data_IF_279831518378
#
_entry.id   IF_279831518378
#
_cell.length_a   1.000
_cell.length_b   1.000
_cell.length_c   1.000
_cell.angle_alpha   90.00
_cell.angle_beta   90.00
_cell.angle_gamma   90.00
#
_symmetry.space_group_name_H-M   'P 1'
#
loop_
_entity.id
_entity.type
_entity.pdbx_description
1 polymer ?
#
# COMPACT_ATOMS: atom_id res chain seq x y z
N UNK A 1 20.28 -4.13 0.58
CA UNK A 1 20.96 -3.11 1.96
C UNK A 1 21.57 -1.80 1.73
N UNK A 2 20.48 -0.46 2.19
CA UNK A 2 20.57 0.37 2.06
C UNK A 2 22.08 1.04 2.67
N UNK A 3 22.80 1.41 2.52
CA UNK A 3 24.18 1.94 2.92
C UNK A 3 24.16 3.41 3.16
N UNK A 4 23.53 3.98 3.90
CA UNK A 4 23.23 5.37 4.69
C UNK A 4 24.86 5.63 5.17
N UNK A 5 25.56 7.14 4.62
CA UNK A 5 26.85 7.34 4.64
C UNK A 5 26.27 8.71 5.65
N UNK A 6 27.36 8.87 6.57
CA UNK A 6 26.78 10.12 7.58
C UNK A 6 28.41 10.72 7.66
N UNK A 7 28.43 12.14 7.21
CA UNK A 7 29.58 12.95 7.64
C UNK A 7 29.97 12.66 9.42
N UNK A 8 31.39 12.34 9.40
CA UNK A 8 31.49 12.47 11.18
C UNK A 8 33.24 13.21 10.85
N UNK A 9 32.99 14.66 11.12
CA UNK A 9 34.34 15.88 10.77
C UNK A 9 33.97 15.89 9.73
N UNK A 10 34.20 17.10 9.33
CA UNK A 10 34.32 17.94 7.96
C UNK A 10 34.73 17.13 6.95
N UNK A 11 35.62 16.58 7.09
CA UNK A 11 36.50 15.34 6.02
C UNK A 11 35.85 14.50 5.57
N UNK A 12 35.63 13.48 6.99
CA UNK A 12 35.68 11.83 7.07
C UNK A 12 34.21 11.93 6.70
N UNK A 13 33.61 10.42 5.82
CA UNK A 13 32.70 9.82 5.58
C UNK A 13 32.57 8.69 6.41
N UNK A 14 31.47 8.46 6.89
CA UNK A 14 31.85 6.79 7.57
C UNK A 14 30.74 6.64 6.89
N UNK A 15 30.65 5.10 6.13
CA UNK A 15 29.07 4.01 5.64
C UNK A 15 29.04 3.40 7.31
N UNK A 16 28.21 3.56 8.02
CA UNK A 16 26.88 2.35 8.58
C UNK A 16 25.89 1.49 7.78
N UNK A 17 26.58 0.55 7.67
CA UNK A 17 25.60 -0.49 7.61
C UNK A 17 24.55 -0.62 8.60
N UNK A 18 23.36 0.11 8.70
CA UNK A 18 22.05 -0.40 8.83
C UNK A 18 21.85 -1.83 9.41
N UNK A 19 22.04 -2.41 10.21
CA UNK A 19 21.89 -3.67 10.33
C UNK A 19 20.19 -3.64 10.82
N UNK A 20 19.58 -4.26 9.00
CA UNK A 20 18.20 -4.39 9.28
C UNK A 20 18.06 -4.97 10.70
N UNK A 21 17.15 -4.47 11.76
CA UNK A 21 16.41 -5.57 12.64
C UNK A 21 16.09 -6.28 12.54
N UNK A 22 16.39 -7.84 12.72
CA UNK A 22 15.91 -8.88 12.64
C UNK A 22 14.78 -9.53 12.73
N UNK A 23 13.77 -10.53 13.15
CA UNK A 23 12.40 -10.48 13.05
C UNK A 23 12.20 -9.94 14.77
N UNK A 24 11.58 -9.33 15.01
CA UNK A 24 10.79 -8.52 16.10
C UNK A 24 10.55 -10.29 17.68
N UNK A 25 10.85 -9.72 18.83
CA UNK A 25 10.40 -10.94 19.78
C UNK A 25 8.82 -11.56 19.58
N UNK A 26 8.00 -10.94 18.99
CA UNK A 26 6.64 -10.91 19.11
C UNK A 26 6.80 -11.81 17.80
N UNK A 27 7.12 -11.87 16.98
CA UNK A 27 7.34 -12.52 15.85
C UNK A 27 8.31 -14.18 15.60
N UNK A 28 8.87 -14.08 16.31
CA UNK A 28 9.82 -15.06 16.59
C UNK A 28 8.98 -16.27 17.12
N UNK A 29 8.32 -15.22 18.24
CA UNK A 29 7.28 -16.31 19.45
C UNK A 29 6.20 -16.63 17.94
N UNK A 30 5.62 -16.24 17.73
CA UNK A 30 4.32 -16.79 16.67
C UNK A 30 4.75 -17.66 15.55
N UNK A 31 6.40 -17.17 15.03
CA UNK A 31 6.93 -18.30 14.23
C UNK A 31 7.05 -19.78 14.69
N UNK A 32 7.03 -19.49 16.18
CA UNK A 32 7.78 -20.59 16.55
C UNK A 32 6.74 -21.39 17.30
N UNK A 33 5.29 -20.79 17.16
CA UNK A 33 3.98 -21.23 17.42
C UNK A 33 3.29 -22.03 16.31
N UNK A 34 3.66 -21.59 15.23
CA UNK A 34 3.23 -22.24 13.77
C UNK A 34 4.33 -22.82 13.11
N UNK A 35 5.41 -23.44 13.73
CA UNK A 35 6.59 -23.53 12.77
C UNK A 35 6.91 -25.49 13.85
N UNK A 36 7.47 -26.41 13.23
CA UNK A 36 7.60 -27.41 13.81
C UNK A 36 9.07 -27.28 13.09
N UNK A 37 10.25 -28.14 13.94
CA UNK A 37 11.90 -28.36 13.86
C UNK A 37 12.40 -26.63 12.97
N UNK A 38 11.85 -25.59 13.25
CA UNK A 38 12.00 -24.24 12.96
C UNK A 38 12.26 -24.17 11.69
N UNK A 39 11.07 -24.63 10.71
CA UNK A 39 10.60 -24.42 9.46
C UNK A 39 9.02 -24.43 9.70
N UNK A 40 8.43 -23.97 8.71
CA UNK A 40 7.16 -23.29 8.54
C UNK A 40 6.83 -24.36 7.04
N UNK A 41 5.53 -24.92 7.14
CA UNK A 41 4.96 -25.64 5.98
C UNK A 41 3.73 -25.28 5.27
N UNK A 42 3.20 -25.32 4.13
CA UNK A 42 2.22 -24.26 3.72
C UNK A 42 0.60 -25.04 4.32
N UNK A 43 0.83 -26.03 5.06
CA UNK A 43 -0.09 -26.23 6.16
C UNK A 43 -0.08 -25.46 7.30
N UNK A 44 0.94 -25.30 7.71
CA UNK A 44 1.42 -24.06 9.01
C UNK A 44 1.20 -22.46 8.37
N UNK A 45 1.48 -22.39 7.27
CA UNK A 45 1.04 -21.20 7.22
C UNK A 45 0.04 -20.85 7.28
N UNK A 46 -0.96 -22.09 6.47
CA UNK A 46 -2.20 -21.76 6.13
C UNK A 46 -2.95 -21.94 7.48
N UNK A 47 -2.71 -22.47 8.37
CA UNK A 47 -3.13 -22.22 9.73
C UNK A 47 -3.27 -20.75 10.65
N UNK A 48 -1.73 -20.29 10.42
CA UNK A 48 -1.26 -18.97 10.22
C UNK A 48 -2.32 -17.72 9.85
N UNK A 49 -3.24 -18.19 8.51
CA UNK A 49 -3.41 -17.07 7.63
C UNK A 49 -4.92 -17.13 8.37
N UNK A 50 -5.65 -18.24 8.72
CA UNK A 50 -6.39 -18.88 9.10
C UNK A 50 -6.80 -17.74 10.53
N UNK A 51 -6.05 -18.41 11.33
CA UNK A 51 -6.30 -18.24 12.96
C UNK A 51 -5.48 -16.60 13.60
N UNK A 52 -4.35 -16.42 12.91
CA UNK A 52 -4.00 -14.65 13.23
C UNK A 52 -4.63 -13.94 12.14
N UNK A 53 -4.28 -13.82 10.85
CA UNK A 53 -5.21 -13.02 9.82
C UNK A 53 -6.33 -13.14 9.75
N UNK A 54 -7.33 -13.71 10.00
CA UNK A 54 -8.81 -13.72 9.96
C UNK A 54 -9.16 -14.57 8.52
N UNK A 55 -8.20 -14.89 7.60
CA UNK A 55 -8.92 -15.16 6.19
C UNK A 55 -9.31 -16.67 6.33
N UNK A 56 -10.38 -16.82 6.91
CA UNK A 56 -11.02 -17.87 6.94
C UNK A 56 -11.84 -18.41 5.13
N UNK A 57 -11.40 -17.74 4.56
CA UNK A 57 -11.43 -18.14 3.12
C UNK A 57 -10.66 -18.47 2.52
N UNK A 58 -9.45 -18.50 2.85
CA UNK A 58 -7.95 -18.71 2.32
C UNK A 58 -8.02 -20.36 2.31
N UNK A 59 -7.67 -20.85 1.20
CA UNK A 59 -7.08 -22.44 0.64
C UNK A 59 -5.92 -22.69 1.21
N UNK A 60 -6.10 -23.90 0.85
CA UNK A 60 -4.62 -24.87 0.88
C UNK A 60 -3.64 -24.27 -0.40
N UNK A 61 -4.47 -24.56 -1.43
CA UNK A 61 -3.71 -24.14 -2.72
C UNK A 61 -3.25 -22.76 -2.32
N UNK A 62 -3.68 -21.94 -2.00
CA UNK A 62 -3.26 -20.40 -2.07
C UNK A 62 -2.33 -20.38 -0.79
N UNK A 63 -1.83 -21.20 0.24
CA UNK A 63 -0.94 -21.12 0.98
C UNK A 63 0.06 -21.64 0.54
N UNK A 64 0.09 -22.82 -0.33
CA UNK A 64 0.91 -23.58 -0.92
C UNK A 64 1.58 -22.19 -2.24
N UNK A 65 1.00 -21.71 -2.66
CA UNK A 65 1.29 -20.92 -4.05
C UNK A 65 1.98 -19.85 -3.31
N UNK A 66 1.77 -19.07 -2.15
CA UNK A 66 2.66 -18.20 -1.23
C UNK A 66 4.02 -18.96 -0.92
N UNK A 67 4.02 -19.95 -0.38
CA UNK A 67 4.90 -20.54 0.43
C UNK A 67 5.91 -20.64 -1.05
N UNK A 68 5.59 -21.48 -2.43
CA UNK A 68 6.85 -21.10 -3.83
C UNK A 68 6.78 -20.03 -4.23
N UNK A 69 5.81 -18.41 -3.82
CA UNK A 69 6.03 -17.44 -4.43
C UNK A 69 7.31 -16.87 -3.78
N UNK A 70 7.25 -17.61 -2.23
CA UNK A 70 8.39 -16.79 -1.47
C UNK A 70 9.60 -17.22 -1.61
N UNK A 71 9.55 -18.76 -1.97
CA UNK A 71 11.17 -19.60 -1.90
C UNK A 71 11.63 -19.09 -3.69
N UNK A 72 10.60 -18.66 -4.52
CA UNK A 72 11.67 -18.50 -5.75
C UNK A 72 11.65 -17.11 -5.52
N UNK A 73 11.58 -16.20 -5.43
CA UNK A 73 12.24 -14.71 -4.60
C UNK A 73 13.54 -14.45 -4.39
N UNK A 74 13.10 -15.41 -3.21
CA UNK A 74 15.19 -15.97 -2.30
C UNK A 74 16.32 -16.47 -3.14
N UNK A 75 15.01 -17.38 -4.13
CA UNK A 75 16.66 -18.42 -4.78
C UNK A 75 16.61 -18.19 -6.66
N UNK A 76 17.78 -17.95 -6.83
CA UNK A 76 17.65 -17.59 -8.69
C UNK A 76 17.88 -19.34 -9.22
N UNK A 77 18.11 -20.10 -8.14
CA UNK A 77 18.34 -21.23 -8.65
C UNK A 77 17.64 -22.70 -7.85
N UNK A 78 17.32 -24.04 -8.97
CA UNK A 78 16.04 -24.83 -9.33
C UNK A 78 16.42 -25.86 -8.09
N UNK A 79 17.32 -26.16 -7.32
CA UNK A 79 17.83 -27.57 -7.63
C UNK A 79 17.72 -28.50 -6.64
N UNK A 80 17.03 -27.74 -5.29
CA UNK A 80 16.42 -28.47 -3.74
C UNK A 80 15.83 -27.64 -3.13
N UNK A 81 14.23 -27.64 -3.52
CA UNK A 81 13.07 -26.89 -2.85
C UNK A 81 12.66 -27.62 -1.25
N UNK A 82 13.26 -27.37 -0.71
CA UNK A 82 12.04 -27.82 0.57
C UNK A 82 11.12 -26.52 0.47
N UNK A 83 10.09 -27.24 0.23
CA UNK A 83 8.69 -26.30 0.53
C UNK A 83 7.84 -25.85 1.58
N UNK A 84 9.45 -24.76 2.62
CA UNK A 84 8.65 -24.67 3.88
C UNK A 84 9.52 -22.79 3.70
N UNK A 85 9.08 -22.67 4.53
CA UNK A 85 9.62 -21.04 5.01
C UNK A 85 10.38 -20.96 6.06
N UNK A 86 11.55 -20.55 6.66
CA UNK A 86 12.36 -20.43 7.78
C UNK A 86 11.75 -18.86 8.56
N UNK A 87 12.20 -18.77 9.55
CA UNK A 87 12.29 -17.74 10.07
C UNK A 87 12.09 -16.39 9.43
N UNK A 88 13.48 -16.00 8.75
CA UNK A 88 13.73 -15.03 7.92
C UNK A 88 12.60 -15.42 6.45
N UNK A 89 12.22 -16.00 6.13
CA UNK A 89 11.42 -15.79 4.96
C UNK A 89 10.00 -15.81 5.07
N UNK A 90 9.65 -16.38 6.60
CA UNK A 90 8.55 -15.71 7.13
C UNK A 90 8.74 -14.58 7.27
N UNK A 91 9.63 -13.68 8.01
CA UNK A 91 9.41 -12.27 8.12
C UNK A 91 9.39 -11.83 7.27
N UNK A 92 9.85 -11.79 6.04
CA UNK A 92 10.01 -10.92 4.87
C UNK A 92 8.83 -11.40 3.83
N UNK A 93 7.77 -12.84 4.45
CA UNK A 93 6.63 -12.50 3.66
C UNK A 93 5.29 -11.95 4.35
N UNK A 94 5.24 -11.64 6.10
CA UNK A 94 4.54 -10.20 5.84
C UNK A 94 4.66 -8.91 6.07
N UNK A 95 5.86 -8.91 5.32
CA UNK A 95 5.97 -7.61 4.45
C UNK A 95 5.83 -7.87 2.89
N UNK A 96 5.72 -8.84 2.34
CA UNK A 96 5.60 -9.08 0.81
C UNK A 96 4.55 -8.48 0.11
N UNK A 97 4.39 -8.47 -0.86
CA UNK A 97 3.12 -8.32 -1.74
C UNK A 97 1.91 -9.63 -1.92
N UNK A 98 2.34 -10.74 -1.27
CA UNK A 98 1.55 -11.78 -1.03
C UNK A 98 1.07 -11.70 0.30
N UNK A 99 1.42 -10.44 1.19
CA UNK A 99 0.34 -10.39 2.14
C UNK A 99 0.11 -9.04 2.52
N UNK A 100 -0.64 -8.50 1.65
CA UNK A 100 -1.06 -6.91 1.82
C UNK A 100 -2.09 -6.30 3.08
N UNK A 101 -1.88 -5.49 3.43
CA UNK A 101 -2.90 -5.13 4.37
C UNK A 101 -4.24 -4.92 3.97
N UNK A 102 -4.43 -4.59 3.29
CA UNK A 102 -5.98 -4.68 2.20
C UNK A 102 -6.47 -5.42 0.94
N UNK A 103 -7.08 -5.98 0.55
CA UNK A 103 -7.66 -7.05 -0.90
C UNK A 103 -6.34 -5.97 -2.33
N UNK A 104 -5.64 -6.88 -2.28
CA UNK A 104 -5.47 -6.57 -4.03
C UNK A 104 -5.75 -7.33 -4.79
N UNK A 105 -6.03 -6.84 -6.40
CA UNK A 105 -6.31 -5.98 -6.68
C UNK A 105 -7.23 -4.89 -5.65
N UNK A 106 -7.56 -3.40 -5.58
CA UNK A 106 -8.68 -2.95 -4.82
C UNK A 106 -9.88 -3.30 -5.53
N UNK A 107 -10.87 -4.23 -4.30
CA UNK A 107 -12.33 -4.42 -5.25
C UNK A 107 -13.47 -3.54 -4.57
N UNK A 108 -14.44 -3.44 -4.87
CA UNK A 108 -15.12 -2.58 -4.48
C UNK A 108 -16.37 -4.38 -4.17
N UNK A 109 -16.53 -3.76 -3.04
CA UNK A 109 -17.06 -4.98 -1.85
C UNK A 109 -18.21 -4.55 -1.47
N UNK A 110 -18.71 -3.35 -1.29
CA UNK A 110 -20.00 -2.59 -1.25
C UNK A 110 -20.94 -3.12 -2.36
N UNK A 111 -22.29 -3.08 -2.14
CA UNK A 111 -23.73 -2.91 -3.01
C UNK A 111 -23.32 -1.44 -3.65
N UNK A 112 -23.14 -1.32 -5.06
CA UNK A 112 -23.14 -0.33 -5.83
C UNK A 112 -24.51 0.18 -6.18
N UNK A 113 -25.81 -0.53 -6.11
CA UNK A 113 -27.31 -0.07 -6.98
C UNK A 113 -28.35 0.68 -5.81
N UNK A 114 -27.80 0.68 -4.97
CA UNK A 114 -28.72 1.36 -3.63
C UNK A 114 -28.32 3.26 -3.81
N UNK A 115 -29.16 3.76 -3.80
CA UNK A 115 -29.25 5.66 -3.84
C UNK A 115 -28.25 5.81 -3.90
N UNK A 116 -28.00 7.53 -4.45
CA UNK A 116 -26.75 8.17 -4.34
C UNK A 116 -26.61 8.65 -2.62
N UNK A 117 -27.23 8.80 -2.52
CA UNK A 117 -27.56 9.25 -0.69
C UNK A 117 -27.36 8.51 -0.03
N UNK A 118 -27.02 7.18 -0.34
CA UNK A 118 -26.44 6.11 0.81
C UNK A 118 -24.97 6.17 0.29
N UNK A 119 -24.07 6.87 0.16
CA UNK A 119 -23.12 6.58 0.19
C UNK A 119 -21.71 8.38 0.59
N UNK A 120 -21.16 7.90 1.12
CA UNK A 120 -20.39 8.93 1.26
C UNK A 120 -19.64 9.00 -0.05
N UNK A 121 -19.55 10.48 -0.66
CA UNK A 121 -18.93 11.00 -1.84
C UNK A 121 -17.40 11.46 -1.47
N UNK A 122 -16.46 11.06 -2.15
CA UNK A 122 -15.25 11.76 -2.26
C UNK A 122 -15.55 13.17 -2.79
N UNK A 123 -15.57 14.23 -2.68
CA UNK A 123 -15.78 15.42 -3.55
C UNK A 123 -14.48 16.82 -3.35
N UNK A 124 -14.45 17.25 -4.08
CA UNK A 124 -13.30 18.54 -4.11
C UNK A 124 -14.00 19.76 -4.08
N UNK A 125 -13.97 20.47 -3.64
CA UNK A 125 -14.59 22.11 -2.91
C UNK A 125 -13.49 23.11 -3.40
N UNK A 126 -14.03 23.75 -4.23
CA UNK A 126 -13.45 24.89 -5.11
C UNK A 126 -12.24 24.56 -6.24
N UNK A 127 -11.96 23.58 -6.66
CA UNK A 127 -11.33 22.06 -7.33
C UNK A 127 -10.61 22.85 -8.29
N UNK A 128 -10.85 23.96 -8.55
CA UNK A 128 -9.61 24.34 -9.81
C UNK A 128 -8.77 25.94 -9.12
N UNK A 129 -9.26 25.78 -7.87
CA UNK A 129 -7.69 26.81 -7.02
C UNK A 129 -6.68 26.07 -6.79
N UNK A 130 -5.19 26.34 -7.30
CA UNK A 130 -4.14 25.88 -6.94
C UNK A 130 -3.69 26.52 -5.61
N UNK A 131 -4.10 26.91 -4.59
CA UNK A 131 -3.51 26.96 -3.48
C UNK A 131 -4.63 27.52 -2.67
N UNK A 132 -5.09 28.92 -1.84
CA UNK A 132 -5.55 29.72 -0.65
C UNK A 132 -6.63 30.02 -1.64
N UNK A 133 -7.67 30.39 -1.02
CA UNK A 133 -9.09 31.09 -1.40
C UNK A 133 -8.68 32.80 -1.90
N UNK A 134 -8.11 33.17 -1.54
CA UNK A 134 -7.94 34.82 -1.63
C UNK A 134 -7.52 34.93 -2.69
N UNK A 135 -6.11 34.48 -2.69
CA UNK A 135 -4.65 34.99 -3.76
C UNK A 135 -4.32 34.10 -4.75
N UNK A 136 -4.32 32.90 -4.48
CA UNK A 136 -4.23 31.94 -5.09
C UNK A 136 -4.89 31.80 -6.62
N UNK A 137 -3.97 31.36 -8.12
CA UNK A 137 -4.59 31.15 -9.51
C UNK A 137 -5.79 30.20 -9.51
N UNK A 138 -5.94 30.01 -10.09
CA UNK A 138 -7.44 28.68 -10.38
C UNK A 138 -6.44 28.18 -12.11
N UNK A 139 -6.89 27.24 -11.86
CA UNK A 139 -6.30 25.84 -12.69
C UNK A 139 -7.06 24.53 -13.16
N UNK A 140 -6.86 24.29 -14.32
CA UNK A 140 -6.93 22.31 -14.90
C UNK A 140 -6.28 21.70 -13.67
N UNK A 141 -5.03 21.99 -13.38
CA UNK A 141 -4.40 21.17 -12.92
C UNK A 141 -4.76 20.54 -11.54
N UNK A 142 -4.85 21.38 -10.09
CA UNK A 142 -5.44 20.64 -9.49
C UNK A 142 -6.83 19.86 -9.72
N UNK A 143 -8.08 19.95 -10.63
CA UNK A 143 -8.85 19.26 -10.74
C UNK A 143 -8.40 17.60 -11.30
N UNK A 144 -7.34 17.97 -13.13
CA UNK A 144 -6.77 16.52 -13.10
C UNK A 144 -6.33 15.89 -12.15
N UNK A 145 -5.90 16.64 -11.00
CA UNK A 145 -4.73 16.03 -9.86
C UNK A 145 -5.89 15.02 -8.96
N UNK A 146 -7.08 15.73 -8.75
CA UNK A 146 -8.49 15.22 -7.76
C UNK A 146 -9.03 14.56 -8.76
N UNK A 147 -9.23 14.30 -9.91
CA UNK A 147 -10.01 13.64 -10.43
C UNK A 147 -8.83 12.15 -10.35
N UNK A 148 -7.44 12.37 -10.76
CA UNK A 148 -6.20 11.22 -10.62
C UNK A 148 -6.51 10.64 -9.08
N UNK A 149 -6.39 11.43 -7.81
CA UNK A 149 -6.84 10.57 -6.50
C UNK A 149 -8.04 10.02 -6.35
N UNK A 150 -9.19 10.34 -7.02
CA UNK A 150 -10.44 9.45 -7.24
C UNK A 150 -11.46 10.09 -6.51
N UNK A 151 -11.59 11.82 -6.50
CA UNK A 151 -12.77 12.64 -6.33
C UNK A 151 -13.69 12.03 -7.39
N UNK A 152 -14.82 12.31 -7.17
CA UNK A 152 -15.70 12.06 -7.79
C UNK A 152 -17.09 12.99 -8.23
N UNK A 153 -16.66 14.57 -7.37
CA UNK A 153 -17.47 15.51 -7.82
C UNK A 153 -16.41 16.32 -7.68
N UNK A 154 -16.57 17.79 -8.42
CA UNK A 154 -15.55 18.98 -8.49
C UNK A 154 -16.63 19.77 -8.52
N UNK A 155 -16.18 21.14 -8.08
CA UNK A 155 -16.59 22.14 -8.02
C UNK A 155 -16.25 23.29 -9.23
N UNK A 156 -17.02 24.36 -9.59
CA UNK A 156 -16.69 24.86 -11.03
C UNK A 156 -17.32 26.38 -10.88
N UNK A 157 -16.74 27.59 -10.21
CA UNK A 157 -17.32 29.11 -10.21
C UNK A 157 -17.70 29.57 -11.59
N UNK A 158 -18.14 29.81 -12.22
CA UNK A 158 -18.39 30.19 -13.53
C UNK A 158 -18.88 31.78 -13.71
N UNK A 159 -17.75 32.81 -13.73
CA UNK A 159 -18.04 33.94 -13.91
C UNK A 159 -18.30 34.42 -15.28
N UNK A 160 -18.95 35.52 -15.53
CA UNK A 160 -18.57 36.15 -17.27
C UNK A 160 -16.97 36.86 -17.29
N UNK A 161 -16.56 36.21 -18.08
CA UNK A 161 -15.31 37.23 -18.49
C UNK A 161 -15.61 38.52 -18.45
N UNK A 162 -14.33 39.25 -18.23
CA UNK A 162 -14.21 41.32 -18.36
C UNK A 162 -15.09 41.54 -20.12
N UNK A 163 -14.39 40.74 -21.12
CA UNK A 163 -15.35 41.16 -21.87
C UNK A 163 -16.72 40.95 -22.11
N UNK A 164 -17.25 40.10 -21.02
CA UNK A 164 -18.34 39.69 -21.02
C UNK A 164 -18.70 38.74 -22.65
N UNK A 165 -18.19 38.31 -23.33
CA UNK A 165 -17.96 37.30 -24.38
C UNK A 165 -18.04 35.82 -24.13
N UNK A 166 -17.38 35.35 -22.90
CA UNK A 166 -16.85 34.00 -22.33
C UNK A 166 -17.07 33.79 -21.08
N UNK A 167 -16.67 32.76 -20.59
CA UNK A 167 -16.45 32.64 -18.75
C UNK A 167 -15.47 32.36 -18.45
N UNK A 168 -15.25 32.85 -17.14
CA UNK A 168 -13.78 32.88 -16.51
C UNK A 168 -14.27 31.20 -15.25
N UNK A 169 -13.20 30.31 -14.86
CA UNK A 169 -13.85 29.64 -13.62
C UNK A 169 -12.79 30.69 -12.60
N UNK A 170 -13.40 31.26 -11.55
CA UNK A 170 -12.46 31.80 -10.76
C UNK A 170 -13.02 31.93 -9.35
N UNK A 171 -12.67 32.36 -8.31
CA UNK A 171 -13.51 32.51 -7.25
C UNK A 171 -13.80 33.63 -6.65
N UNK A 172 -15.09 34.03 -6.82
CA UNK A 172 -15.78 34.84 -7.13
C UNK A 172 -15.48 35.67 -5.67
N UNK A 173 -15.02 37.06 -5.75
CA UNK A 173 -14.55 38.34 -4.37
C UNK A 173 -13.96 38.95 -5.42
#
# INVERSE_FOLDING_TARGET
MSKQTYRVCLCFRRQFKLREGGPPVDIKELFSHYSENRVMTPEHLHRFMVEVQGDDKVTKEEAEAAVDAMIKELKHHPIFHRRVLNLDTFFRYLFSDLNPPLPFPPKVMKDMEAPLSHYFVYTGHNSYLTGNQISSNCSVVPIIEALKSGVRVIELDMWPSSSKDDIDIVHGG
#
